data_IF_719085244237
#
_entry.id   IF_719085244237
#
_cell.length_a   1.000
_cell.length_b   1.000
_cell.length_c   1.000
_cell.angle_alpha   90.00
_cell.angle_beta   90.00
_cell.angle_gamma   90.00
#
_symmetry.space_group_name_H-M   'P 1'
#
loop_
_entity.id
_entity.type
_entity.pdbx_description
1 polymer ?
#
# COMPACT_ATOMS: atom_id res chain seq x y z
N UNK A 1 5.76 12.18 13.98
CA UNK A 1 6.31 10.73 14.06
C UNK A 1 5.46 10.47 12.76
N UNK A 2 5.29 10.83 11.49
CA UNK A 2 4.13 10.77 10.88
C UNK A 2 3.93 10.08 9.33
N UNK A 3 4.78 8.80 9.93
CA UNK A 3 5.40 7.75 8.21
C UNK A 3 4.09 7.32 7.85
N UNK A 4 3.15 6.92 8.66
CA UNK A 4 1.71 6.12 8.59
C UNK A 4 0.48 7.15 7.93
N UNK A 5 0.67 8.29 8.14
CA UNK A 5 -0.18 9.46 8.02
C UNK A 5 -0.34 9.93 6.49
N UNK A 6 0.77 9.80 5.77
CA UNK A 6 0.67 9.93 4.37
C UNK A 6 0.37 9.06 3.54
N UNK A 7 0.14 7.70 3.51
CA UNK A 7 -0.19 6.73 3.36
C UNK A 7 -1.73 6.98 2.75
N UNK A 8 -2.45 6.84 4.14
CA UNK A 8 -3.79 7.29 4.81
C UNK A 8 -4.43 8.32 4.08
N UNK A 9 -3.34 9.45 4.29
CA UNK A 9 -4.10 10.88 3.55
C UNK A 9 -3.95 11.60 2.31
N UNK A 10 -3.09 10.41 1.93
CA UNK A 10 -2.44 10.78 0.51
C UNK A 10 -3.39 9.62 -0.82
N UNK A 11 -3.95 8.70 -0.20
CA UNK A 11 -4.42 7.81 -0.84
C UNK A 11 -3.02 6.74 -1.60
N UNK A 12 -2.31 6.71 -0.53
CA UNK A 12 -0.73 6.26 -1.53
C UNK A 12 -0.35 7.06 -2.71
N UNK A 13 -0.30 8.24 -3.08
CA UNK A 13 -0.14 9.31 -3.90
C UNK A 13 1.57 8.97 -4.37
N UNK A 14 2.03 9.11 -3.16
CA UNK A 14 3.47 9.31 -3.09
C UNK A 14 4.72 8.00 -3.18
N UNK A 15 3.98 6.60 -2.71
CA UNK A 15 4.02 5.48 -2.42
C UNK A 15 4.14 4.78 -3.77
N UNK A 16 3.10 4.90 -4.47
CA UNK A 16 3.20 3.90 -5.43
C UNK A 16 3.40 4.82 -7.45
N UNK A 17 4.14 3.78 -8.08
CA UNK A 17 4.20 4.61 -9.13
C UNK A 17 2.44 4.89 -9.97
N UNK A 18 2.91 5.84 -10.27
CA UNK A 18 1.75 6.50 -11.19
C UNK A 18 1.01 5.63 -11.90
N UNK A 19 1.53 4.77 -12.48
CA UNK A 19 0.99 3.55 -13.40
C UNK A 19 0.06 2.52 -12.36
N UNK A 20 0.37 1.89 -11.44
CA UNK A 20 -0.10 1.38 -10.12
C UNK A 20 -0.88 2.24 -9.52
N UNK A 21 -0.56 3.72 -9.02
CA UNK A 21 -1.90 4.55 -8.80
C UNK A 21 -2.56 4.67 -9.27
N UNK A 22 -2.85 5.06 -10.45
CA UNK A 22 -4.22 4.97 -11.22
C UNK A 22 -5.03 3.51 -11.40
N UNK A 23 -4.43 2.79 -11.26
CA UNK A 23 -4.99 1.50 -11.00
C UNK A 23 -5.85 1.05 -10.19
N UNK A 24 -5.03 1.85 -9.29
CA UNK A 24 -5.74 1.68 -7.31
C UNK A 24 -7.18 2.74 -7.55
N UNK A 25 -6.80 3.62 -7.96
CA UNK A 25 -7.90 4.72 -8.04
C UNK A 25 -8.90 4.50 -8.59
N UNK A 26 -8.89 3.45 -9.99
CA UNK A 26 -9.84 3.65 -10.69
C UNK A 26 -10.43 2.15 -9.81
N UNK A 27 -10.32 1.25 -9.05
CA UNK A 27 -10.94 0.82 -8.09
C UNK A 27 -11.72 1.55 -7.03
N UNK A 28 -10.75 2.82 -6.54
CA UNK A 28 -11.48 3.74 -4.98
C UNK A 28 -12.95 3.86 -6.01
N UNK A 29 -13.04 4.82 -7.32
CA UNK A 29 -13.72 5.34 -8.10
C UNK A 29 -14.93 4.50 -8.57
N UNK A 30 -15.03 3.02 -8.76
CA UNK A 30 -15.96 1.91 -8.78
C UNK A 30 -16.53 1.98 -7.39
N UNK A 31 -16.08 2.19 -6.43
CA UNK A 31 -16.82 2.04 -5.03
C UNK A 31 -17.99 3.24 -4.58
N UNK A 32 -17.65 3.77 -5.39
CA UNK A 32 -19.04 5.22 -5.24
C UNK A 32 -19.13 5.60 -4.22
N UNK A 33 -18.82 5.18 -2.86
CA UNK A 33 -19.26 5.88 -1.75
C UNK A 33 -17.28 6.22 -0.94
N UNK A 34 -17.77 7.41 -0.83
CA UNK A 34 -16.19 8.30 -0.21
C UNK A 34 -15.72 7.75 1.26
N UNK A 35 -16.81 7.16 2.00
CA UNK A 35 -16.76 6.45 3.48
C UNK A 35 -15.92 5.39 3.22
N UNK A 36 -17.15 4.22 2.59
CA UNK A 36 -16.38 3.27 2.05
C UNK A 36 -15.07 3.25 1.01
N UNK A 37 -14.66 3.84 0.55
CA UNK A 37 -13.42 4.44 -0.02
C UNK A 37 -12.35 4.01 1.07
N UNK A 38 -12.44 5.14 2.11
CA UNK A 38 -11.55 5.27 2.96
C UNK A 38 -11.31 3.99 3.92
N UNK A 39 -12.48 3.82 4.10
CA UNK A 39 -12.46 2.33 4.94
C UNK A 39 -12.09 1.29 4.57
N UNK A 40 -12.14 1.20 3.03
CA UNK A 40 -11.67 0.07 2.10
C UNK A 40 -9.93 0.67 2.32
N UNK A 41 -9.36 1.52 1.73
CA UNK A 41 -8.04 2.10 1.98
C UNK A 41 -7.10 1.99 2.84
N UNK A 42 -8.07 2.11 4.20
CA UNK A 42 -7.00 1.49 5.49
C UNK A 42 -6.57 0.00 5.39
N UNK A 43 -7.83 -1.27 4.76
CA UNK A 43 -7.12 -2.10 4.13
C UNK A 43 -6.11 -2.76 3.37
N UNK A 44 -6.57 -1.59 2.58
CA UNK A 44 -4.84 -1.49 1.55
C UNK A 44 -3.73 -0.94 2.26
N UNK A 45 -3.69 0.06 3.35
CA UNK A 45 -2.90 0.29 3.66
C UNK A 45 -2.25 -1.27 5.10
N UNK A 46 -2.83 -1.46 5.30
CA UNK A 46 -2.69 -2.89 6.24
C UNK A 46 -2.49 -3.79 5.32
N UNK A 47 -2.93 -4.13 4.47
CA UNK A 47 -1.62 -5.03 3.26
C UNK A 47 -0.63 -5.03 3.19
N UNK A 48 -0.02 -3.70 2.69
CA UNK A 48 1.27 -2.78 2.89
C UNK A 48 1.63 -3.25 4.36
N UNK A 49 1.45 -3.30 5.15
CA UNK A 49 1.97 -3.15 6.57
C UNK A 49 2.12 -4.56 6.74
N UNK A 50 1.47 -5.39 6.23
CA UNK A 50 1.89 -6.76 6.22
C UNK A 50 2.90 -7.50 5.71
N UNK A 51 3.13 -6.62 4.24
CA UNK A 51 4.31 -7.09 3.79
C UNK A 51 5.77 -6.69 3.99
N UNK A 52 5.16 -5.52 4.80
CA UNK A 52 6.71 -5.02 5.69
C UNK A 52 7.16 -5.79 6.97
N UNK A 53 5.85 -6.14 7.72
CA UNK A 53 5.88 -6.96 8.80
C UNK A 53 7.53 -7.91 8.85
N UNK A 54 7.42 -8.34 8.19
CA UNK A 54 8.65 -9.32 8.02
C UNK A 54 10.04 -8.68 7.44
N UNK A 55 10.02 -7.62 6.98
CA UNK A 55 11.44 -6.37 7.01
C UNK A 55 11.46 -5.89 8.24
N UNK A 56 10.38 -5.75 9.05
CA UNK A 56 10.72 -4.88 10.45
C UNK A 56 10.75 -5.75 11.71
N UNK A 57 10.40 -6.49 11.72
CA UNK A 57 11.10 -7.50 13.34
C UNK A 57 12.09 -7.50 13.33
N UNK A 58 12.71 -7.22 14.52
CA UNK A 58 14.06 -7.03 15.05
C UNK A 58 15.05 -6.64 14.54
N UNK A 59 14.14 -5.20 13.36
CA UNK A 59 15.05 -4.12 13.22
C UNK A 59 14.93 -3.00 14.70
N UNK A 60 16.20 -2.13 14.22
CA UNK A 60 16.05 -1.25 15.00
C UNK A 60 15.01 0.42 14.51
N UNK A 61 14.68 1.14 15.37
CA UNK A 61 13.59 2.02 15.23
C UNK A 61 13.86 2.59 14.16
N UNK A 62 15.49 3.19 14.00
CA UNK A 62 15.59 4.06 12.63
C UNK A 62 15.25 3.07 11.10
N UNK A 63 15.53 2.21 11.35
CA UNK A 63 15.15 0.94 10.11
C UNK A 63 13.88 0.89 9.69
N UNK A 64 13.08 0.47 10.90
CA UNK A 64 11.63 0.36 10.72
C UNK A 64 11.16 2.11 10.40
N UNK A 65 11.28 2.93 10.59
CA UNK A 65 10.87 4.52 10.61
C UNK A 65 11.21 4.54 8.79
N UNK A 66 12.44 4.11 8.41
CA UNK A 66 12.86 4.61 7.35
C UNK A 66 12.06 3.63 5.96
N UNK A 67 11.28 2.66 6.82
CA UNK A 67 10.21 1.09 5.75
C UNK A 67 9.55 2.01 6.13
N UNK A 68 9.06 2.04 6.56
CA UNK A 68 7.68 3.05 6.57
C UNK A 68 7.46 4.56 5.85
N UNK A 69 8.90 5.44 5.80
CA UNK A 69 8.71 6.38 4.85
C UNK A 69 8.79 6.05 3.57
N UNK A 70 9.39 4.96 2.86
CA UNK A 70 9.25 4.52 1.55
C UNK A 70 8.90 2.49 1.68
N UNK A 71 7.78 2.53 1.85
CA UNK A 71 7.27 0.96 2.19
C UNK A 71 7.72 0.32 0.66
N UNK A 72 7.93 0.66 -0.74
CA UNK A 72 8.30 0.00 -1.84
C UNK A 72 9.64 0.98 -2.47
N UNK A 73 10.19 1.26 -1.13
CA UNK A 73 12.17 1.22 -1.42
C UNK A 73 12.01 2.20 -2.79
N UNK A 74 11.22 2.71 -3.30
CA UNK A 74 11.43 3.68 -4.49
C UNK A 74 12.44 4.75 -4.56
N UNK A 75 12.85 5.31 -3.29
CA UNK A 75 13.69 6.08 -3.23
C UNK A 75 15.01 5.65 -3.17
N UNK A 76 15.28 4.17 -3.21
CA UNK A 76 16.82 3.53 -3.37
C UNK A 76 16.82 3.86 -5.06
N UNK A 77 18.45 3.62 -5.16
CA UNK A 77 18.60 3.80 -6.46
C UNK A 77 18.72 2.29 -6.96
N UNK A 78 17.48 2.29 -8.16
CA UNK A 78 16.97 1.24 -9.00
C UNK A 78 18.30 0.94 -9.44
N UNK A 79 18.51 -0.40 -10.13
CA UNK A 79 19.80 -0.62 -11.13
C UNK A 79 18.99 -0.48 -12.27
N UNK A 80 20.05 0.03 -14.02
CA UNK A 80 18.97 1.05 -15.12
C UNK A 80 18.23 -0.48 -15.41
N UNK A 81 16.91 0.22 -16.01
CA UNK A 81 16.03 -0.54 -16.54
C UNK A 81 16.48 -1.34 -17.82
N UNK A 82 16.46 -2.82 -17.46
CA UNK A 82 17.10 -3.83 -18.62
C UNK A 82 15.56 -3.89 -19.42
N UNK A 83 15.72 -4.82 -20.38
CA UNK A 83 14.85 -4.58 -21.75
C UNK A 83 13.54 -6.16 -20.47
N UNK A 84 12.28 -5.54 -20.53
CA UNK A 84 11.76 -6.62 -19.49
C UNK A 84 11.97 -6.48 -17.80
N UNK A 85 12.49 -5.68 -17.07
CA UNK A 85 11.92 -5.43 -15.94
C UNK A 85 10.68 -4.81 -15.74
N UNK A 86 9.80 -5.30 -15.67
CA UNK A 86 8.50 -5.39 -15.11
C UNK A 86 8.86 -5.31 -13.81
N UNK A 87 9.27 -4.26 -12.34
CA UNK A 87 10.17 -3.88 -11.84
C UNK A 87 8.85 -4.65 -10.35
N UNK A 88 9.43 -4.88 -9.14
CA UNK A 88 8.95 -5.55 -8.43
C UNK A 88 7.67 -5.86 -7.91
N UNK A 89 6.90 -3.85 -7.97
CA UNK A 89 6.15 -3.50 -8.32
C UNK A 89 5.43 -3.58 -9.41
N UNK A 90 4.70 -4.50 -9.77
CA UNK A 90 4.26 -4.64 -10.91
C UNK A 90 2.15 -4.73 -10.94
N UNK A 91 1.71 -4.59 -11.79
CA UNK A 91 0.10 -4.58 -11.76
C UNK A 91 0.04 -6.20 -10.72
N UNK A 92 0.32 -7.48 -11.13
CA UNK A 92 0.51 -8.52 -10.70
C UNK A 92 0.16 -8.35 -8.63
N UNK A 93 1.50 -7.67 -8.96
CA UNK A 93 1.40 -7.45 -7.54
C UNK A 93 0.53 -6.42 -6.64
N UNK A 94 -0.15 -5.64 -7.22
CA UNK A 94 -1.19 -4.43 -7.14
C UNK A 94 -2.54 -5.18 -6.67
N UNK A 95 -2.37 -6.04 -7.62
CA UNK A 95 -4.01 -7.18 -7.56
C UNK A 95 -4.00 -8.37 -6.76
N UNK A 96 -2.57 -8.45 -6.26
CA UNK A 96 -2.30 -9.27 -5.36
C UNK A 96 -2.67 -8.49 -3.47
N UNK A 97 -2.42 -7.70 -3.53
CA UNK A 97 -2.76 -6.39 -2.30
C UNK A 97 -4.11 -6.21 -2.64
N UNK A 98 -4.86 -5.45 -3.63
CA UNK A 98 -5.92 -5.24 -3.32
C UNK A 98 -7.00 -7.21 -2.99
N UNK A 99 -6.51 -7.98 -3.65
CA UNK A 99 -7.21 -9.04 -3.20
C UNK A 99 -6.82 -9.54 -1.32
N UNK A 100 -5.99 -9.05 -0.69
CA UNK A 100 -5.72 -9.18 0.42
C UNK A 100 -6.43 -8.45 0.93
N UNK A 101 -6.60 -7.06 0.96
CA UNK A 101 -7.40 -5.94 1.27
C UNK A 101 -8.86 -5.81 1.24
N UNK A 102 -9.36 -6.73 -0.04
CA UNK A 102 -10.38 -6.89 0.09
C UNK A 102 -10.79 -8.51 1.01
N UNK A 103 -10.12 -9.32 1.42
CA UNK A 103 -10.26 -10.29 2.17
C UNK A 103 -10.58 -9.95 3.72
N UNK A 104 -9.50 -8.75 3.85
CA UNK A 104 -9.70 -8.10 5.82
C UNK A 104 -10.83 -7.23 5.59
N UNK A 105 -11.57 -6.90 4.71
CA UNK A 105 -12.62 -5.98 4.20
C UNK A 105 -13.78 -6.55 4.62
N UNK A 106 -13.91 -7.93 4.35
CA UNK A 106 -14.92 -8.55 4.54
C UNK A 106 -15.22 -9.44 5.64
N UNK A 107 -13.86 -10.02 5.84
CA UNK A 107 -13.29 -10.44 7.29
C UNK A 107 -13.76 -9.87 8.54
N UNK A 108 -13.41 -8.43 8.46
CA UNK A 108 -13.51 -7.62 9.48
C UNK A 108 -14.23 -6.14 9.02
N UNK A 109 -15.48 -6.08 8.71
CA UNK A 109 -16.06 -4.94 8.13
C UNK A 109 -16.22 -3.39 9.55
N UNK A 110 -15.71 -2.28 8.87
CA UNK A 110 -16.16 -1.59 10.07
C UNK A 110 -16.89 -1.53 10.63
N UNK A 111 -18.59 -2.03 10.71
CA UNK A 111 -19.62 -1.90 11.72
C UNK A 111 -19.32 -2.80 13.01
N UNK A 112 -18.23 -4.07 13.02
CA UNK A 112 -17.51 -4.94 13.67
C UNK A 112 -17.20 -3.72 14.96
N UNK A 113 -16.34 -3.01 14.49
CA UNK A 113 -15.64 -2.22 15.39
C UNK A 113 -16.42 -1.24 16.18
N UNK A 114 -17.85 -0.95 16.32
CA UNK A 114 -18.95 -0.49 16.97
C UNK A 114 -19.16 -0.61 18.16
#
# INVERSE_FOLDING_TARGET
>A
MDCCFQWVHCLLARELPLKLLVLLWEKYMAIGSSEMVLDFHAYVCVAIMMHLRLKMLEKPLDVVLQLLKDPLERRAPSPPPGPGNDGVYNRAWLEGLILTASQLFRDHPASSLS
#
